data_IF_154223503076
#
_entry.id   IF_154223503076
#
_cell.length_a   1.000
_cell.length_b   1.000
_cell.length_c   1.000
_cell.angle_alpha   90.00
_cell.angle_beta   90.00
_cell.angle_gamma   90.00
#
_symmetry.space_group_name_H-M   'P 1'
#
loop_
_entity.id
_entity.type
_entity.pdbx_description
1 polymer ?
#
# COMPACT_ATOMS: atom_id res chain seq x y z
N UNK A 1 10.15 16.06 46.73
CA UNK A 1 9.77 14.89 45.86
C UNK A 1 9.15 15.78 44.35
N UNK A 2 9.94 16.58 43.79
CA UNK A 2 9.21 16.94 42.34
C UNK A 2 9.60 16.32 41.34
N UNK A 3 8.03 15.62 40.79
CA UNK A 3 8.08 14.99 39.54
C UNK A 3 8.15 15.97 38.48
N UNK A 4 8.95 15.39 37.77
CA UNK A 4 9.05 16.00 36.72
C UNK A 4 8.35 14.73 35.37
N UNK A 5 6.91 15.98 34.73
CA UNK A 5 6.57 15.19 33.99
C UNK A 5 7.53 15.44 32.98
N UNK A 6 8.39 14.19 32.39
CA UNK A 6 9.10 14.24 31.38
C UNK A 6 8.22 13.38 30.20
N UNK A 7 7.94 14.35 28.97
CA UNK A 7 7.60 14.13 28.06
C UNK A 7 8.74 13.17 26.99
N UNK A 8 9.17 11.84 26.60
CA UNK A 8 10.32 11.64 25.64
C UNK A 8 9.35 11.73 24.08
N UNK A 9 10.53 12.12 23.16
CA UNK A 9 9.47 11.96 21.94
C UNK A 9 10.24 10.52 21.48
N UNK A 10 9.04 9.34 21.09
CA UNK A 10 8.89 8.47 20.65
C UNK A 10 9.76 8.60 19.36
N UNK A 11 10.69 7.95 18.73
CA UNK A 11 11.48 7.84 17.41
C UNK A 11 9.89 7.07 16.56
N UNK A 12 9.68 7.56 15.16
CA UNK A 12 8.66 7.14 14.64
C UNK A 12 9.12 5.87 14.48
N UNK A 13 8.59 4.48 14.10
CA UNK A 13 8.67 3.15 13.91
C UNK A 13 9.46 2.18 15.10
N UNK A 14 9.51 3.32 16.22
CA UNK A 14 9.61 1.96 17.22
C UNK A 14 8.31 1.50 18.10
N UNK A 15 8.17 -0.07 17.81
CA UNK A 15 6.94 0.08 18.35
C UNK A 15 6.81 0.07 20.02
N UNK A 16 5.13 0.48 20.14
CA UNK A 16 4.25 0.71 21.34
C UNK A 16 4.90 0.09 22.36
N UNK A 17 5.26 0.23 23.85
CA UNK A 17 5.62 -0.20 24.94
C UNK A 17 4.75 -1.26 25.26
N UNK A 18 3.10 -0.94 25.14
CA UNK A 18 2.25 -2.34 24.89
C UNK A 18 1.47 -1.90 23.04
N UNK A 19 1.82 -2.82 22.69
CA UNK A 19 1.44 -2.82 20.90
C UNK A 19 -0.24 -3.39 21.36
N UNK A 20 -1.17 -2.67 20.75
CA UNK A 20 -2.30 -3.19 20.02
C UNK A 20 -2.45 -3.61 18.73
N UNK A 21 -3.28 -5.46 19.19
CA UNK A 21 -3.39 -5.97 18.31
C UNK A 21 -4.28 -5.31 17.20
N UNK A 22 -4.61 -5.23 15.84
CA UNK A 22 -5.72 -4.92 14.77
C UNK A 22 -6.23 -6.11 14.56
N UNK A 23 -7.24 -6.14 14.63
CA UNK A 23 -8.47 -7.47 14.29
C UNK A 23 -9.07 -7.26 12.94
N UNK A 24 -8.42 -7.71 12.30
CA UNK A 24 -8.76 -7.66 10.54
C UNK A 24 -10.57 -8.27 10.58
N UNK A 25 -11.72 -7.82 10.47
CA UNK A 25 -13.02 -8.34 10.67
C UNK A 25 -13.13 -8.10 8.65
N UNK A 26 -14.55 -8.70 9.01
CA UNK A 26 -14.90 -8.61 7.52
C UNK A 26 -14.69 -7.55 6.58
N UNK A 27 -15.86 -6.30 7.24
CA UNK A 27 -15.90 -4.98 6.98
C UNK A 27 -13.83 -4.75 6.41
N UNK A 28 -13.37 -4.79 6.95
CA UNK A 28 -12.01 -4.56 6.80
C UNK A 28 -11.04 -5.18 5.76
N UNK A 29 -11.20 -7.00 5.56
CA UNK A 29 -12.01 -7.74 4.43
C UNK A 29 -12.29 -6.92 3.02
N UNK A 30 -13.07 -6.37 3.15
CA UNK A 30 -13.87 -5.83 1.92
C UNK A 30 -13.43 -4.62 1.29
N UNK A 31 -13.13 -3.81 2.70
CA UNK A 31 -11.96 -2.83 1.95
C UNK A 31 -10.86 -2.92 1.48
N UNK A 32 -10.03 -3.64 1.83
CA UNK A 32 -8.78 -4.14 1.76
C UNK A 32 -9.36 -4.85 0.17
N UNK A 33 -9.87 -5.52 0.11
CA UNK A 33 -10.19 -6.30 -1.39
C UNK A 33 -10.72 -5.22 -2.55
N UNK A 34 -10.95 -4.20 -2.44
CA UNK A 34 -11.54 -2.83 -3.29
C UNK A 34 -10.74 -2.47 -3.20
N UNK A 35 -9.39 -2.20 -2.49
CA UNK A 35 -8.01 -1.30 -2.61
C UNK A 35 -7.60 -2.39 -3.97
N UNK A 36 -7.46 -3.33 -3.17
CA UNK A 36 -6.54 -4.89 -4.30
C UNK A 36 -6.90 -4.14 -5.80
N UNK A 37 -8.33 -4.86 -6.05
CA UNK A 37 -9.14 -4.75 -7.42
C UNK A 37 -8.74 -3.49 -7.88
N UNK A 38 -8.81 -2.31 -7.50
CA UNK A 38 -8.27 -1.10 -8.30
C UNK A 38 -6.97 -0.70 -8.36
N UNK A 39 -6.08 -1.71 -7.79
CA UNK A 39 -4.89 -1.25 -8.33
C UNK A 39 -4.33 -2.48 -8.91
N UNK A 40 -5.00 -3.70 -9.10
CA UNK A 40 -4.92 -4.48 -10.11
C UNK A 40 -5.43 -4.54 -11.46
N UNK A 41 -6.37 -3.59 -11.70
CA UNK A 41 -6.84 -3.52 -12.74
C UNK A 41 -6.01 -1.94 -13.31
N UNK A 42 -6.17 -1.36 -12.76
CA UNK A 42 -4.26 -0.27 -12.77
C UNK A 42 -3.52 -0.81 -14.39
N UNK A 43 -3.00 -1.81 -13.05
CA UNK A 43 -1.78 -2.80 -13.86
C UNK A 43 -2.03 -3.31 -14.77
N UNK A 44 -2.92 -3.69 -15.13
CA UNK A 44 -3.45 -4.53 -16.25
C UNK A 44 -3.87 -3.97 -17.42
N UNK A 45 -4.28 -2.54 -17.19
CA UNK A 45 -4.28 -1.25 -18.00
C UNK A 45 -3.12 -0.84 -18.86
N UNK A 46 -2.02 -0.76 -17.62
CA UNK A 46 -0.32 -0.32 -17.69
C UNK A 46 0.13 -1.33 -18.76
N UNK A 47 -0.13 -2.69 -18.69
CA UNK A 47 0.51 -3.60 -18.91
C UNK A 47 -0.33 -3.52 -20.70
N UNK A 48 -1.34 -3.76 -20.90
CA UNK A 48 -1.72 -3.78 -21.98
C UNK A 48 -1.47 -2.36 -22.85
N UNK A 49 -1.10 -1.61 -22.60
CA UNK A 49 -0.91 -0.18 -23.01
C UNK A 49 0.79 -0.53 -23.53
N UNK A 50 1.62 -0.81 -22.60
CA UNK A 50 2.73 -1.53 -23.08
C UNK A 50 3.14 -2.45 -24.30
N UNK A 51 2.01 -3.52 -24.46
CA UNK A 51 1.99 -4.49 -25.10
C UNK A 51 1.35 -4.65 -26.59
N UNK A 52 0.78 -3.04 -26.57
CA UNK A 52 0.48 -2.20 -27.81
C UNK A 52 1.36 -1.41 -28.27
N UNK A 53 2.16 -0.99 -27.67
CA UNK A 53 3.39 0.16 -27.81
C UNK A 53 4.53 -1.30 -28.47
N UNK A 54 4.75 -1.97 -27.59
CA UNK A 54 5.95 -3.04 -27.95
C UNK A 54 5.47 -3.39 -29.54
N UNK A 55 4.19 -4.18 -30.14
CA UNK A 55 3.63 -4.40 -31.08
C UNK A 55 3.77 -3.25 -32.33
N UNK A 56 3.27 -1.95 -31.80
CA UNK A 56 3.60 -0.90 -32.80
C UNK A 56 5.10 -0.61 -33.01
N UNK A 57 5.93 -0.78 -32.32
CA UNK A 57 7.14 -0.32 -32.21
C UNK A 57 7.61 -1.48 -33.02
N UNK A 58 7.53 -3.12 -33.20
CA UNK A 58 7.86 -3.62 -33.62
C UNK A 58 7.17 -4.04 -35.48
N UNK A 59 5.74 -3.55 -35.69
CA UNK A 59 5.78 -3.08 -36.92
C UNK A 59 6.87 -1.59 -37.88
N UNK A 60 7.06 -0.85 -36.95
CA UNK A 60 7.42 0.15 -37.62
C UNK A 60 8.64 0.01 -38.14
N UNK A 61 9.20 -1.30 -37.73
CA UNK A 61 10.90 -1.83 -38.36
C UNK A 61 11.17 -2.78 -38.81
N UNK A 62 9.61 -3.20 -39.58
CA UNK A 62 9.95 -3.68 -40.91
C UNK A 62 9.02 -2.99 -41.96
#
# INVERSE_FOLDING_TARGET
MSMITTSAWVRRGVAAQFPTKYEINEEEMDRISKLARMQLEEAQGDLKAAQEDEEMEEDKKE
#
